data_IF_971447095795
#
_entry.id   IF_971447095795
#
_cell.length_a   1.000
_cell.length_b   1.000
_cell.length_c   1.000
_cell.angle_alpha   90.00
_cell.angle_beta   90.00
_cell.angle_gamma   90.00
#
_symmetry.space_group_name_H-M   'P 1'
#
loop_
_entity.id
_entity.type
_entity.pdbx_description
1 polymer ?
#
# COMPACT_ATOMS: atom_id res chain seq x y z
N UNK A 1 -45.75 -7.73 7.27
CA UNK A 1 -45.66 -8.67 6.91
C UNK A 1 -47.27 -8.84 5.86
N UNK A 2 -47.41 -9.62 5.24
CA UNK A 2 -46.30 -10.70 4.21
C UNK A 2 -45.88 -10.14 2.95
N UNK A 3 -44.95 -10.69 2.51
CA UNK A 3 -44.28 -11.81 2.04
C UNK A 3 -45.40 -12.53 0.68
N UNK A 4 -44.35 -12.34 -0.66
CA UNK A 4 -44.28 -13.65 -1.62
C UNK A 4 -45.75 -14.27 -2.28
N UNK A 5 -45.09 -14.78 -3.63
CA UNK A 5 -44.22 -15.52 -3.86
C UNK A 5 -43.85 -15.51 -5.28
N UNK A 6 -42.15 -15.96 -5.93
CA UNK A 6 -41.88 -16.58 -7.06
C UNK A 6 -43.07 -17.22 -7.82
N UNK A 7 -43.12 -17.60 -9.29
CA UNK A 7 -42.74 -18.67 -9.60
C UNK A 7 -41.57 -18.94 -10.88
N UNK A 8 -40.95 -20.48 -10.69
CA UNK A 8 -40.14 -21.00 -11.65
C UNK A 8 -39.93 -21.05 -13.10
N UNK A 9 -38.57 -21.74 -13.78
CA UNK A 9 -38.44 -22.00 -14.78
C UNK A 9 -37.67 -21.20 -15.71
N UNK A 10 -36.08 -21.79 -16.56
CA UNK A 10 -35.51 -23.55 -16.58
C UNK A 10 -34.83 -23.57 -17.66
N UNK A 11 -33.78 -23.72 -17.84
CA UNK A 11 -33.18 -24.75 -18.92
C UNK A 11 -31.68 -24.09 -19.06
N UNK A 12 -31.33 -24.95 -18.48
CA UNK A 12 -29.93 -26.10 -19.62
C UNK A 12 -28.80 -25.18 -20.77
N UNK A 13 -27.49 -25.34 -20.64
CA UNK A 13 -26.68 -25.90 -21.40
C UNK A 13 -25.32 -26.06 -20.57
N UNK A 14 -24.38 -27.21 -21.06
CA UNK A 14 -23.54 -27.48 -20.33
C UNK A 14 -22.73 -27.77 -22.08
N UNK A 15 -21.76 -27.52 -22.18
CA UNK A 15 -20.52 -27.13 -23.47
C UNK A 15 -19.40 -27.74 -22.50
N UNK A 16 -18.47 -28.78 -22.63
CA UNK A 16 -18.21 -29.18 -23.82
C UNK A 16 -16.87 -29.09 -24.65
N UNK A 17 -15.67 -30.10 -23.78
CA UNK A 17 -14.17 -30.24 -24.31
C UNK A 17 -14.42 -31.48 -24.88
N UNK A 18 -14.15 -32.00 -26.39
CA UNK A 18 -13.85 -33.32 -26.98
C UNK A 18 -12.50 -33.91 -26.15
N UNK A 19 -12.65 -35.30 -26.17
CA UNK A 19 -11.34 -36.21 -26.37
C UNK A 19 -11.42 -36.63 -27.90
N UNK A 20 -10.31 -36.90 -28.44
CA UNK A 20 -10.09 -37.78 -29.62
C UNK A 20 -8.29 -38.07 -29.96
N UNK A 21 -8.00 -38.77 -30.22
CA UNK A 21 -8.06 -40.38 -30.19
C UNK A 21 -6.78 -40.95 -31.09
N UNK A 22 -6.67 -42.60 -30.37
CA UNK A 22 -5.46 -43.32 -30.57
C UNK A 22 -5.43 -44.22 -32.47
N UNK A 23 -4.50 -44.15 -32.69
CA UNK A 23 -3.59 -44.98 -33.63
C UNK A 23 -2.50 -45.51 -33.84
N UNK A 24 -2.04 -46.77 -33.23
CA UNK A 24 -2.34 -48.17 -34.48
C UNK A 24 -1.48 -48.58 -35.09
N UNK A 25 -0.37 -48.68 -34.76
CA UNK A 25 0.89 -49.86 -35.55
C UNK A 25 0.96 -50.00 -36.98
N UNK A 26 2.13 -50.52 -37.24
CA UNK A 26 3.06 -51.51 -36.90
C UNK A 26 4.32 -52.00 -37.74
N UNK A 27 5.47 -53.00 -37.14
CA UNK A 27 6.21 -53.17 -37.82
C UNK A 27 7.48 -52.70 -37.30
N UNK A 28 8.82 -53.73 -36.75
CA UNK A 28 9.09 -55.11 -37.20
C UNK A 28 10.24 -55.31 -38.17
N UNK A 29 11.46 -55.33 -37.18
CA UNK A 29 12.90 -56.02 -37.92
C UNK A 29 13.70 -56.44 -36.88
N UNK A 30 14.09 -57.38 -36.45
CA UNK A 30 15.31 -58.45 -35.83
C UNK A 30 16.47 -58.34 -36.29
N UNK A 31 17.53 -57.41 -34.94
CA UNK A 31 18.46 -58.54 -34.46
C UNK A 31 19.92 -58.98 -35.66
N UNK A 32 21.03 -59.45 -35.62
CA UNK A 32 22.27 -59.49 -34.24
C UNK A 32 23.22 -58.85 -34.19
N UNK A 33 23.89 -58.38 -32.96
CA UNK A 33 25.07 -58.97 -32.39
C UNK A 33 26.21 -58.36 -32.31
N UNK A 34 27.19 -57.99 -31.48
CA UNK A 34 28.07 -58.52 -30.85
C UNK A 34 28.74 -58.45 -29.61
N UNK A 35 29.48 -58.81 -28.49
CA UNK A 35 29.93 -59.17 -27.55
C UNK A 35 31.25 -58.56 -26.99
N UNK A 36 31.76 -58.43 -26.07
CA UNK A 36 31.76 -57.37 -25.04
C UNK A 36 33.57 -56.72 -25.11
N UNK A 37 33.76 -56.24 -24.45
CA UNK A 37 34.66 -55.89 -23.91
C UNK A 37 35.40 -54.79 -22.52
N UNK A 38 36.02 -55.24 -21.38
CA UNK A 38 35.88 -54.74 -20.29
C UNK A 38 36.79 -53.85 -19.66
N UNK A 39 36.37 -53.18 -18.80
CA UNK A 39 37.38 -51.88 -17.94
C UNK A 39 36.21 -50.70 -17.61
N UNK A 40 35.72 -50.44 -16.23
CA UNK A 40 35.81 -49.15 -16.52
C UNK A 40 35.03 -49.39 -14.49
N UNK A 41 36.05 -48.81 -13.44
CA UNK A 41 35.57 -49.02 -12.44
C UNK A 41 33.92 -48.72 -11.74
N UNK A 42 33.42 -49.43 -10.51
CA UNK A 42 32.76 -48.99 -9.79
C UNK A 42 32.76 -47.36 -9.42
N UNK A 43 31.41 -46.86 -9.25
CA UNK A 43 31.36 -45.64 -8.31
C UNK A 43 30.36 -46.20 -7.32
N UNK A 44 31.27 -46.68 -6.48
CA UNK A 44 30.60 -46.82 -4.98
C UNK A 44 30.76 -45.44 -4.06
N UNK A 45 30.15 -44.65 -4.68
CA UNK A 45 29.68 -43.40 -3.62
C UNK A 45 27.99 -43.12 -4.15
N UNK A 46 27.21 -43.89 -3.13
CA UNK A 46 26.01 -42.80 -3.46
C UNK A 46 26.22 -40.97 -2.42
N UNK A 47 26.44 -40.36 -2.99
CA UNK A 47 26.24 -38.87 -2.64
C UNK A 47 25.16 -38.81 -1.50
N UNK A 48 24.86 -38.56 -0.47
CA UNK A 48 23.93 -38.23 0.19
C UNK A 48 23.29 -36.88 -0.61
N UNK A 49 21.88 -37.32 -0.86
CA UNK A 49 20.78 -36.12 -1.85
C UNK A 49 21.22 -35.61 -0.86
N UNK A 50 21.10 -33.74 -0.60
CA UNK A 50 20.80 -32.74 0.27
C UNK A 50 19.27 -32.46 0.63
N UNK A 51 18.79 -32.71 1.38
CA UNK A 51 17.62 -32.98 1.48
C UNK A 51 16.83 -33.62 3.23
N UNK A 52 17.76 -33.69 3.96
CA UNK A 52 17.54 -33.38 5.26
C UNK A 52 17.38 -32.19 6.13
N UNK A 53 17.94 -30.85 5.66
CA UNK A 53 18.72 -29.85 5.88
C UNK A 53 17.47 -28.79 6.21
N UNK A 54 16.14 -28.79 5.57
CA UNK A 54 15.65 -27.78 5.08
C UNK A 54 14.19 -28.00 5.52
N UNK A 55 13.19 -29.30 5.64
CA UNK A 55 12.41 -29.62 6.43
C UNK A 55 12.43 -29.48 7.81
N UNK A 56 14.22 -29.99 8.43
CA UNK A 56 14.18 -29.67 10.24
C UNK A 56 13.87 -28.02 10.14
N UNK A 57 14.57 -27.32 9.61
CA UNK A 57 14.37 -25.50 10.02
C UNK A 57 13.06 -25.36 9.87
N UNK A 58 12.05 -25.61 9.03
CA UNK A 58 10.92 -25.19 9.15
C UNK A 58 10.38 -25.76 10.01
N UNK A 59 10.29 -27.32 10.71
CA UNK A 59 9.77 -27.78 11.63
C UNK A 59 10.05 -26.86 12.99
N UNK A 60 11.36 -26.56 13.51
CA UNK A 60 11.93 -25.71 14.30
C UNK A 60 11.39 -24.03 14.40
N UNK A 61 10.98 -23.43 13.15
CA UNK A 61 10.34 -22.32 13.37
C UNK A 61 8.97 -22.66 13.51
N UNK A 62 8.52 -23.55 13.16
CA UNK A 62 7.27 -23.43 13.50
C UNK A 62 6.99 -24.03 14.95
N UNK A 63 7.77 -24.61 15.64
CA UNK A 63 7.76 -24.61 16.89
C UNK A 63 7.82 -23.52 17.94
N UNK A 64 9.07 -22.72 17.28
CA UNK A 64 9.31 -21.27 18.16
C UNK A 64 7.77 -20.45 17.71
N UNK A 65 6.96 -20.13 16.81
CA UNK A 65 5.91 -19.50 16.37
C UNK A 65 4.81 -19.85 17.12
N UNK A 66 4.55 -21.19 17.37
CA UNK A 66 3.68 -21.59 18.39
C UNK A 66 3.77 -20.92 20.13
N UNK A 67 5.35 -21.51 20.37
CA UNK A 67 5.44 -21.04 21.52
C UNK A 67 5.27 -19.80 21.72
N UNK A 68 5.85 -18.59 21.22
CA UNK A 68 5.62 -17.36 21.20
C UNK A 68 4.10 -16.76 20.76
N UNK A 69 3.53 -17.62 20.30
CA UNK A 69 1.82 -17.07 19.63
C UNK A 69 1.22 -17.36 21.12
N UNK A 70 1.47 -18.87 22.06
CA UNK A 70 1.06 -19.36 23.16
C UNK A 70 1.16 -18.45 24.23
N UNK A 71 2.42 -17.92 24.23
CA UNK A 71 3.08 -16.60 25.32
C UNK A 71 1.99 -15.54 25.31
N UNK A 72 2.13 -15.29 24.21
CA UNK A 72 1.31 -13.72 23.48
C UNK A 72 -0.20 -13.95 24.14
N UNK A 73 -1.16 -14.99 23.78
CA UNK A 73 -2.14 -15.54 24.19
C UNK A 73 -1.96 -14.99 25.97
N UNK A 74 -0.99 -15.31 26.61
CA UNK A 74 -0.88 -15.03 27.83
C UNK A 74 -0.07 -14.29 28.41
N UNK A 75 -0.10 -12.89 27.74
CA UNK A 75 0.60 -11.68 27.81
C UNK A 75 0.78 -11.24 29.03
N UNK A 76 1.87 -10.86 29.25
CA UNK A 76 2.53 -10.09 30.54
C UNK A 76 1.52 -9.01 30.47
N UNK A 77 1.14 -8.67 32.07
CA UNK A 77 1.06 -7.38 32.65
C UNK A 77 1.75 -6.04 32.39
N UNK A 78 3.03 -6.47 32.53
CA UNK A 78 4.22 -5.53 32.25
C UNK A 78 4.67 -4.85 31.37
N UNK A 79 4.42 -3.68 30.97
CA UNK A 79 5.74 -3.09 29.31
C UNK A 79 6.31 -3.72 29.01
N UNK A 80 7.79 -4.06 29.69
CA UNK A 80 9.25 -4.64 29.55
C UNK A 80 8.48 -5.71 29.08
N UNK A 81 7.98 -6.58 29.71
CA UNK A 81 7.86 -8.22 29.69
C UNK A 81 7.06 -8.23 28.31
N UNK A 82 5.73 -7.55 28.01
CA UNK A 82 5.66 -7.79 26.63
C UNK A 82 6.19 -7.29 25.55
N UNK A 83 6.94 -6.30 26.10
CA UNK A 83 7.83 -5.61 24.51
C UNK A 83 8.94 -6.38 23.94
N UNK A 84 8.96 -7.13 25.02
CA UNK A 84 10.52 -8.58 25.01
C UNK A 84 10.06 -9.49 24.02
N UNK A 85 8.01 -9.81 24.51
CA UNK A 85 7.74 -10.83 23.82
C UNK A 85 7.17 -10.86 22.34
N UNK A 86 6.88 -9.14 22.30
CA UNK A 86 6.53 -8.61 20.61
C UNK A 86 7.80 -9.11 19.64
N UNK A 87 9.12 -8.39 20.29
CA UNK A 87 10.12 -8.80 19.66
C UNK A 87 10.49 -9.92 19.02
N UNK A 88 10.38 -11.06 19.80
CA UNK A 88 10.30 -12.45 19.63
C UNK A 88 9.20 -12.90 18.90
N UNK A 89 8.09 -12.13 18.86
CA UNK A 89 6.98 -13.02 17.79
C UNK A 89 7.21 -12.22 16.44
N UNK A 90 7.70 -10.55 16.44
CA UNK A 90 8.25 -9.99 15.43
C UNK A 90 9.56 -10.49 14.41
N UNK A 91 10.28 -10.93 15.51
CA UNK A 91 11.53 -11.83 14.87
C UNK A 91 11.23 -13.17 13.99
N UNK A 92 10.19 -13.78 14.65
CA UNK A 92 10.43 -14.64 13.75
C UNK A 92 8.58 -14.98 12.71
N UNK A 93 7.99 -13.99 12.98
CA UNK A 93 7.10 -13.56 11.71
C UNK A 93 8.02 -12.84 10.28
N UNK A 94 8.80 -12.45 10.49
CA UNK A 94 9.72 -11.91 9.47
C UNK A 94 10.35 -12.84 8.72
N UNK A 95 10.42 -13.83 9.40
CA UNK A 95 11.04 -14.94 8.99
C UNK A 95 10.10 -15.65 7.94
N UNK A 96 8.45 -15.53 8.05
CA UNK A 96 7.81 -16.43 7.43
C UNK A 96 7.43 -15.90 6.04
N UNK A 97 7.64 -16.31 5.05
CA UNK A 97 7.04 -16.20 3.60
C UNK A 97 5.54 -15.68 3.38
N UNK A 98 5.44 -15.07 2.65
CA UNK A 98 3.82 -14.90 1.75
C UNK A 98 3.37 -15.99 1.67
N UNK A 99 1.64 -16.26 2.14
CA UNK A 99 1.05 -17.22 1.62
C UNK A 99 1.69 -18.41 1.88
N UNK A 100 2.22 -18.59 3.45
CA UNK A 100 3.36 -20.34 3.88
C UNK A 100 2.13 -20.94 3.73
N UNK A 101 2.78 -22.96 3.64
CA UNK A 101 2.34 -23.70 3.97
C UNK A 101 1.43 -23.82 5.22
N UNK A 102 0.26 -24.83 4.72
CA UNK A 102 -0.75 -24.53 6.03
C UNK A 102 -0.45 -24.73 7.27
N UNK A 103 0.58 -25.25 7.02
CA UNK A 103 1.22 -26.14 8.79
C UNK A 103 2.23 -24.68 9.18
N UNK A 104 2.61 -24.15 8.72
CA UNK A 104 3.42 -23.24 9.09
C UNK A 104 2.27 -22.04 9.73
N UNK A 105 1.36 -21.74 8.31
CA UNK A 105 0.06 -20.90 8.56
C UNK A 105 -0.45 -21.33 9.97
N UNK A 106 -0.74 -22.33 10.30
CA UNK A 106 -1.56 -23.12 11.86
C UNK A 106 -0.34 -22.39 13.07
N UNK A 107 0.46 -22.46 12.67
CA UNK A 107 2.22 -22.11 13.49
C UNK A 107 1.56 -20.68 14.05
N UNK A 108 1.77 -19.92 12.51
CA UNK A 108 1.30 -18.44 12.82
C UNK A 108 0.12 -17.95 13.69
N UNK A 109 -1.17 -18.36 13.63
CA UNK A 109 -2.29 -18.29 13.85
C UNK A 109 -2.60 -17.77 15.57
N UNK A 110 -1.97 -18.47 16.39
CA UNK A 110 -2.19 -18.43 18.01
C UNK A 110 -1.39 -17.09 17.83
N UNK A 111 -0.59 -16.63 17.69
CA UNK A 111 0.32 -15.00 17.75
C UNK A 111 -0.67 -14.20 17.20
N UNK A 112 -1.55 -14.35 16.20
CA UNK A 112 -2.63 -13.72 14.64
C UNK A 112 -3.71 -13.84 15.83
N UNK A 113 -4.25 -14.07 16.69
CA UNK A 113 -5.54 -13.78 17.10
C UNK A 113 -5.19 -13.33 18.81
N UNK A 114 -3.83 -13.37 19.24
CA UNK A 114 -3.58 -12.57 20.34
C UNK A 114 -3.28 -10.83 19.86
N UNK A 115 -2.86 -11.04 18.63
CA UNK A 115 -2.23 -9.59 18.41
C UNK A 115 -3.26 -8.52 18.15
N UNK A 116 -4.96 -9.07 17.82
CA UNK A 116 -5.87 -8.23 17.65
C UNK A 116 -6.87 -7.89 18.98
N UNK A 117 -6.40 -8.59 20.40
CA UNK A 117 -6.59 -8.36 21.00
C UNK A 117 -6.84 -6.78 22.34
N UNK A 118 -7.83 -6.35 22.30
CA UNK A 118 -8.11 -4.77 22.40
C UNK A 118 -7.19 -4.56 23.34
N UNK A 119 -7.09 -5.37 24.56
CA UNK A 119 -5.96 -4.60 25.68
C UNK A 119 -4.53 -4.25 24.74
N UNK A 120 -4.28 -5.72 24.00
CA UNK A 120 -2.96 -4.75 23.26
C UNK A 120 -3.38 -3.58 22.22
N UNK A 121 -3.97 -3.81 21.39
CA UNK A 121 -4.70 -2.66 20.69
C UNK A 121 -4.16 -1.05 21.12
N UNK A 122 -5.25 -0.88 22.25
CA UNK A 122 -5.35 -0.09 22.99
C UNK A 122 -4.26 0.20 24.54
N UNK A 123 -3.11 -0.41 24.17
CA UNK A 123 -1.86 -0.27 25.37
C UNK A 123 -1.63 0.92 25.22
N UNK A 124 -1.29 1.52 26.74
CA UNK A 124 -0.65 3.25 26.46
C UNK A 124 0.98 3.64 26.28
N UNK A 125 1.21 2.69 26.28
CA UNK A 125 3.20 2.44 26.13
C UNK A 125 3.35 2.57 24.52
N UNK A 126 3.72 3.96 23.63
CA UNK A 126 3.65 3.82 22.68
C UNK A 126 4.96 2.66 21.90
N UNK A 127 6.28 2.49 22.77
CA UNK A 127 7.01 1.24 22.05
C UNK A 127 6.26 -0.07 22.07
N UNK A 128 5.01 -0.26 22.64
CA UNK A 128 4.82 -1.16 23.23
C UNK A 128 3.64 -1.20 21.79
N UNK A 129 3.20 0.01 21.71
CA UNK A 129 2.02 0.22 20.24
C UNK A 129 3.39 -0.16 18.94
N UNK A 130 4.16 0.20 19.02
CA UNK A 130 4.69 0.38 17.27
C UNK A 130 5.72 -0.41 17.12
N UNK A 131 5.90 -2.19 18.27
CA UNK A 131 5.95 -3.15 18.22
C UNK A 131 4.62 -4.32 17.66
N UNK A 132 3.46 -4.16 18.25
CA UNK A 132 2.28 -4.25 17.48
C UNK A 132 2.15 -4.22 16.61
N UNK A 133 2.32 -2.89 15.99
CA UNK A 133 2.36 -2.43 14.66
C UNK A 133 3.29 -2.41 13.56
N UNK A 134 4.42 -3.27 14.36
CA UNK A 134 5.22 -4.04 13.52
C UNK A 134 4.58 -5.40 12.83
N UNK A 135 4.28 -5.92 14.48
CA UNK A 135 4.11 -7.86 14.27
C UNK A 135 2.16 -7.60 13.23
N UNK A 136 1.54 -6.71 13.60
CA UNK A 136 0.35 -6.60 12.54
C UNK A 136 1.14 -6.43 11.09
N UNK A 137 1.71 -5.67 10.81
CA UNK A 137 1.94 -5.36 9.33
C UNK A 137 3.03 -6.78 9.03
N UNK A 138 3.42 -7.40 9.74
CA UNK A 138 4.40 -8.32 9.24
C UNK A 138 3.42 -9.86 9.18
N UNK A 139 1.87 -9.73 9.82
CA UNK A 139 0.83 -10.51 9.45
C UNK A 139 0.13 -10.20 8.17
N UNK A 140 0.30 -8.72 8.07
CA UNK A 140 -0.63 -8.43 6.94
C UNK A 140 0.42 -8.91 5.60
N UNK A 141 1.77 -8.55 5.73
CA UNK A 141 2.22 -9.51 4.62
C UNK A 141 2.56 -10.93 4.12
N UNK A 142 2.13 -11.61 5.52
CA UNK A 142 1.86 -13.12 5.34
C UNK A 142 0.99 -13.95 4.64
N UNK A 143 -0.02 -12.68 4.77
CA UNK A 143 -1.51 -13.01 4.53
C UNK A 143 -1.81 -12.53 2.78
N UNK A 144 -0.82 -11.40 2.97
CA UNK A 144 -1.48 -11.27 1.41
C UNK A 144 -1.10 -11.72 0.24
N UNK A 145 -2.29 -12.20 -0.68
CA UNK A 145 -3.42 -10.83 -1.08
C UNK A 145 -4.61 -10.38 0.38
N UNK A 146 -4.71 -12.25 0.33
CA UNK A 146 -5.94 -11.78 1.02
C UNK A 146 -5.63 -10.58 2.66
N UNK A 147 -6.80 -10.45 2.88
CA UNK A 147 -6.99 -9.28 4.10
C UNK A 147 -6.84 -10.26 5.66
N UNK A 148 -5.84 -10.23 6.77
CA UNK A 148 -5.93 -11.32 7.55
C UNK A 148 -7.01 -11.05 8.45
N UNK A 149 -7.84 -10.17 8.80
CA UNK A 149 -9.05 -10.28 10.04
C UNK A 149 -10.37 -9.45 8.84
N UNK A 150 -11.43 -9.54 9.43
CA UNK A 150 -12.52 -8.60 8.92
C UNK A 150 -12.21 -6.82 9.38
N UNK A 151 -13.25 -6.52 8.24
CA UNK A 151 -13.06 -5.03 8.02
C UNK A 151 -12.97 -4.30 9.19
N UNK A 152 -14.14 -4.50 10.45
CA UNK A 152 -13.84 -3.68 11.44
C UNK A 152 -12.60 -3.45 12.34
N UNK A 153 -11.78 -4.60 12.42
CA UNK A 153 -10.90 -5.30 13.13
C UNK A 153 -9.21 -4.91 12.08
N UNK A 154 -9.46 -4.79 10.89
CA UNK A 154 -8.47 -4.13 9.99
C UNK A 154 -8.74 -2.27 9.78
N UNK A 155 -9.34 -1.94 10.66
CA UNK A 155 -9.84 -0.37 10.36
C UNK A 155 -8.84 0.06 11.58
N UNK A 156 -8.95 -0.81 13.01
CA UNK A 156 -8.53 -0.51 13.57
C UNK A 156 -6.58 -0.61 13.89
N UNK A 157 -6.54 -1.70 13.24
CA UNK A 157 -4.97 -2.10 12.77
C UNK A 157 -4.06 -1.02 11.75
N UNK A 158 -5.21 -0.76 10.97
CA UNK A 158 -4.67 0.55 9.84
C UNK A 158 -4.27 1.91 10.87
N UNK A 159 -5.61 2.01 11.86
CA UNK A 159 -5.30 3.19 12.16
C UNK A 159 -3.86 3.25 13.45
N UNK A 160 -3.49 2.19 13.79
CA UNK A 160 -2.22 1.76 14.40
C UNK A 160 -0.85 1.74 13.68
N UNK A 161 -0.79 1.51 12.69
CA UNK A 161 -0.05 1.52 11.57
C UNK A 161 0.58 2.61 11.08
N UNK A 162 -0.82 3.67 10.58
CA UNK A 162 -0.42 4.77 9.73
C UNK A 162 0.16 5.51 11.60
N UNK A 163 -0.54 5.40 12.39
CA UNK A 163 -0.19 5.97 13.95
C UNK A 163 1.68 6.36 13.83
N UNK A 164 2.57 5.37 13.14
CA UNK A 164 3.75 5.03 13.27
C UNK A 164 4.39 6.05 12.36
N UNK A 165 3.89 6.46 11.56
CA UNK A 165 4.49 7.16 10.44
C UNK A 165 4.77 8.68 10.79
N UNK A 166 3.71 9.37 12.09
CA UNK A 166 4.46 10.52 12.56
C UNK A 166 5.67 10.67 13.33
N UNK A 167 6.35 9.74 13.41
CA UNK A 167 7.49 10.66 13.86
C UNK A 167 8.28 9.93 12.87
N UNK A 168 8.59 9.70 11.23
CA UNK A 168 9.30 9.26 10.09
C UNK A 168 10.94 10.33 10.20
N UNK A 169 10.55 11.59 11.22
CA UNK A 169 11.53 12.22 11.31
C UNK A 169 12.81 12.17 12.32
N UNK A 170 12.51 11.27 13.07
CA UNK A 170 12.79 10.58 14.36
C UNK A 170 14.13 10.01 13.96
N UNK A 171 15.38 10.04 12.97
CA UNK A 171 16.20 9.35 13.01
C UNK A 171 16.87 8.68 13.78
N UNK A 172 17.26 9.53 14.62
CA UNK A 172 18.47 9.12 15.91
C UNK A 172 17.63 7.79 16.88
N UNK A 173 16.22 7.77 16.50
CA UNK A 173 15.25 6.81 17.69
C UNK A 173 16.09 5.74 17.78
N UNK A 174 16.13 4.53 17.74
CA UNK A 174 16.58 3.39 18.47
C UNK A 174 15.40 2.66 17.53
N UNK A 175 14.00 2.77 17.39
CA UNK A 175 13.38 2.62 16.55
C UNK A 175 12.77 3.58 15.41
N UNK A 176 13.84 3.73 14.82
CA UNK A 176 13.81 4.33 13.60
C UNK A 176 13.94 3.26 12.57
N UNK A 177 14.44 2.23 12.29
CA UNK A 177 14.34 0.72 11.49
C UNK A 177 13.21 0.34 11.72
N UNK A 178 12.40 0.14 12.92
CA UNK A 178 11.47 -0.46 12.24
C UNK A 178 9.96 0.19 11.95
N UNK A 179 9.89 1.17 11.91
CA UNK A 179 9.09 2.72 11.12
C UNK A 179 9.06 1.85 10.17
N UNK A 180 10.54 2.45 9.68
CA UNK A 180 11.06 1.97 8.08
C UNK A 180 10.51 0.63 7.64
N UNK A 181 10.58 -0.15 8.28
CA UNK A 181 10.04 -1.70 8.01
C UNK A 181 8.65 -1.53 7.57
N UNK A 182 7.85 -1.44 8.70
CA UNK A 182 6.59 -1.19 8.57
C UNK A 182 6.23 -0.25 7.44
N UNK A 183 6.37 0.70 7.31
CA UNK A 183 6.46 1.36 5.77
C UNK A 183 6.87 1.64 4.36
N UNK A 184 8.34 -0.10 4.65
CA UNK A 184 8.46 -0.42 3.31
C UNK A 184 7.40 -1.71 3.51
N UNK A 185 6.85 -2.36 4.67
CA UNK A 185 6.18 -3.57 3.79
C UNK A 185 4.87 -2.34 3.65
N UNK A 186 4.11 -1.57 3.56
CA UNK A 186 2.87 -1.31 3.60
C UNK A 186 2.97 -0.82 1.96
N UNK A 187 3.98 -0.42 1.49
CA UNK A 187 4.09 0.12 0.36
C UNK A 187 4.09 -1.45 -0.53
N UNK A 188 5.01 -2.59 -0.45
CA UNK A 188 5.18 -3.65 -1.09
C UNK A 188 3.72 -4.53 -1.05
N UNK A 189 3.41 -4.98 -0.10
CA UNK A 189 1.99 -5.03 -0.02
C UNK A 189 0.78 -4.43 -0.36
N UNK A 190 0.69 -3.22 -0.92
CA UNK A 190 -0.07 -2.63 -1.43
C UNK A 190 -1.42 -1.94 -0.17
N UNK A 191 -0.62 -2.27 0.76
CA UNK A 191 -1.91 -2.10 2.24
C UNK A 191 -2.98 -0.63 1.85
N UNK A 192 -2.57 0.03 1.35
CA UNK A 192 -3.12 1.50 1.53
C UNK A 192 -4.08 1.63 0.17
N UNK A 193 -4.35 -0.14 -0.70
CA UNK A 193 -5.44 -0.31 -1.36
C UNK A 193 -6.56 -0.94 -0.52
N UNK A 194 -6.36 -1.82 0.08
CA UNK A 194 -7.43 -2.48 1.28
C UNK A 194 -8.19 -1.21 2.17
N UNK A 195 -7.22 -0.26 2.27
CA UNK A 195 -7.49 1.13 3.15
C UNK A 195 -8.63 1.95 2.52
N UNK A 196 -8.52 2.10 0.65
CA UNK A 196 -9.37 2.29 0.07
C UNK A 196 -10.98 1.80 -0.16
N UNK A 197 -10.90 0.08 -0.30
CA UNK A 197 -11.55 -0.45 -0.02
C UNK A 197 -12.73 -0.73 1.08
N UNK A 198 -12.11 -0.54 2.49
CA UNK A 198 -12.77 -0.12 2.95
C UNK A 198 -13.31 1.77 3.34
N UNK A 199 -13.05 2.23 2.64
CA UNK A 199 -14.02 3.69 2.62
C UNK A 199 -12.57 4.41 3.75
N UNK A 200 -11.57 4.96 4.13
CA UNK A 200 -11.03 4.75 5.22
C UNK A 200 -10.29 6.21 4.71
N UNK A 201 -10.68 6.78 4.13
CA UNK A 201 -10.50 8.13 3.92
C UNK A 201 -10.37 9.39 4.85
N UNK A 202 -10.44 9.67 6.02
CA UNK A 202 -9.89 10.58 6.77
C UNK A 202 -8.35 9.98 7.35
N UNK A 203 -8.19 8.57 6.96
CA UNK A 203 -6.93 7.77 7.85
C UNK A 203 -5.46 8.00 6.45
N UNK A 204 -6.11 7.74 5.56
CA UNK A 204 -5.47 7.88 4.21
C UNK A 204 -5.03 9.19 4.52
N UNK A 205 -5.86 10.52 4.65
CA UNK A 205 -5.88 11.91 4.52
C UNK A 205 -4.71 12.08 5.36
N UNK A 206 -4.79 11.27 6.81
CA UNK A 206 -3.84 11.75 7.76
C UNK A 206 -2.14 11.53 7.53
N UNK A 207 -2.65 9.72 6.93
CA UNK A 207 -1.19 9.14 6.24
C UNK A 207 -0.28 10.35 5.75
N UNK A 208 -1.13 10.70 4.07
CA UNK A 208 -0.49 11.58 3.57
C UNK A 208 0.31 13.13 4.35
N UNK A 209 -0.95 13.27 5.51
CA UNK A 209 -0.21 14.50 6.66
C UNK A 209 1.19 14.02 6.85
N UNK A 210 0.91 13.14 7.38
CA UNK A 210 2.06 12.30 8.23
C UNK A 210 3.26 12.29 7.52
N UNK A 211 3.48 11.81 6.45
CA UNK A 211 4.63 12.00 5.04
C UNK A 211 4.95 13.30 4.96
N UNK A 212 3.98 13.97 4.58
CA UNK A 212 4.23 15.61 4.74
C UNK A 212 4.76 16.46 5.35
N UNK A 213 4.60 15.91 7.08
CA UNK A 213 5.01 16.62 8.03
C UNK A 213 6.34 16.25 8.31
N UNK A 214 6.77 15.21 8.04
CA UNK A 214 8.30 14.18 8.46
C UNK A 214 9.21 14.17 7.00
N UNK A 215 8.85 14.50 5.98
CA UNK A 215 9.83 14.48 5.27
C UNK A 215 10.90 15.69 5.36
N UNK A 216 12.12 14.90 5.23
CA UNK A 216 13.15 15.99 5.98
C UNK A 216 14.22 15.76 4.54
N UNK A 217 15.39 17.01 4.07
CA UNK A 217 15.82 16.55 3.24
C UNK A 217 16.81 15.34 2.94
N UNK A 218 17.14 14.87 4.62
CA UNK A 218 18.54 13.84 4.89
C UNK A 218 17.74 12.78 5.15
N UNK A 219 16.55 12.13 4.10
CA UNK A 219 15.82 11.07 4.71
C UNK A 219 16.14 10.37 3.83
N UNK A 220 16.32 8.55 4.39
CA UNK A 220 17.19 7.71 3.65
C UNK A 220 16.04 7.20 2.34
N UNK A 221 16.58 7.27 1.05
CA UNK A 221 16.04 7.56 -0.13
C UNK A 221 15.19 5.75 -0.28
N UNK A 222 15.40 4.96 0.38
CA UNK A 222 14.16 3.71 0.79
C UNK A 222 12.65 4.72 1.81
N UNK A 223 13.07 5.25 2.22
CA UNK A 223 11.83 6.19 2.78
C UNK A 223 11.24 7.30 2.30
N UNK A 224 11.96 7.84 1.25
CA UNK A 224 10.68 8.96 0.06
C UNK A 224 10.56 7.43 -0.56
N UNK A 225 11.14 6.96 -1.30
CA UNK A 225 10.77 5.75 -1.76
C UNK A 225 9.28 5.16 -1.92
N UNK A 226 9.30 4.99 -0.77
CA UNK A 226 8.14 3.89 -0.07
C UNK A 226 7.01 4.91 -0.11
N UNK A 227 7.31 6.17 0.99
CA UNK A 227 6.23 7.05 0.62
C UNK A 227 5.67 7.46 -0.58
N UNK A 228 6.80 8.06 -1.65
CA UNK A 228 6.07 8.58 -2.84
C UNK A 228 4.92 6.75 -3.64
N UNK A 229 5.59 5.88 -3.39
CA UNK A 229 4.77 4.33 -4.01
C UNK A 229 3.75 4.34 -3.18
N UNK A 230 3.19 4.78 -1.75
CA UNK A 230 2.33 4.44 -1.12
C UNK A 230 1.08 5.62 -1.89
N UNK A 231 1.37 6.64 -1.34
CA UNK A 231 1.07 7.78 -1.92
C UNK A 231 0.28 8.22 -3.32
N UNK A 232 1.00 7.55 -4.52
CA UNK A 232 1.10 6.99 -5.88
C UNK A 232 -0.02 5.71 -5.77
N UNK A 233 0.26 5.12 -5.20
CA UNK A 233 -0.87 3.47 -5.12
C UNK A 233 -2.19 4.01 -5.08
N UNK A 234 -2.13 5.03 -3.51
CA UNK A 234 -3.75 5.62 -3.23
C UNK A 234 -4.64 6.36 -4.64
N UNK A 235 -3.53 7.40 -4.95
CA UNK A 235 -4.17 7.83 -6.39
C UNK A 235 -4.63 7.13 -7.21
N UNK A 236 -3.72 6.21 -7.89
CA UNK A 236 -3.80 5.67 -8.42
C UNK A 236 -4.90 4.65 -8.94
N UNK A 237 -5.39 3.70 -7.51
CA UNK A 237 -6.07 2.80 -7.63
C UNK A 237 -7.85 3.54 -7.16
N UNK A 238 -7.37 4.73 -6.86
CA UNK A 238 -8.83 5.77 -6.29
C UNK A 238 -9.61 5.26 -7.57
N UNK A 239 -10.98 5.36 -8.09
CA UNK A 239 -11.84 5.43 -9.15
C UNK A 239 -12.19 6.27 -9.23
N UNK A 240 -12.69 7.59 -7.94
CA UNK A 240 -12.65 9.13 -7.79
C UNK A 240 -11.41 9.54 -6.71
N UNK A 241 -10.61 10.40 -7.26
CA UNK A 241 -9.54 11.08 -6.53
C UNK A 241 -10.50 12.11 -5.29
N UNK A 242 -10.40 11.95 -3.90
CA UNK A 242 -10.75 12.75 -2.90
C UNK A 242 -10.23 14.22 -2.67
N UNK A 243 -11.47 15.02 -3.19
CA UNK A 243 -10.82 16.75 -3.34
C UNK A 243 -10.32 17.02 -2.32
N UNK A 244 -10.06 16.79 -0.91
CA UNK A 244 -9.37 16.66 0.03
C UNK A 244 -7.75 16.70 -0.06
N UNK A 245 -7.74 15.24 -0.21
CA UNK A 245 -6.54 15.09 -1.20
C UNK A 245 -5.89 15.38 -2.28
N UNK A 246 -6.43 15.65 -3.08
CA UNK A 246 -5.99 16.14 -4.45
C UNK A 246 -6.11 17.80 -3.82
N UNK A 247 -6.91 18.60 -3.43
CA UNK A 247 -6.37 20.16 -2.79
C UNK A 247 -4.72 20.07 -2.18
N UNK A 248 -4.69 18.89 -1.24
CA UNK A 248 -3.61 18.94 -0.18
C UNK A 248 -2.42 18.62 -1.23
N UNK A 249 -2.38 17.67 -2.00
CA UNK A 249 -1.12 17.44 -2.72
C UNK A 249 -0.88 18.87 -3.75
N UNK A 250 -2.00 19.34 -4.31
CA UNK A 250 -1.94 20.59 -5.09
C UNK A 250 -1.20 21.96 -4.12
N UNK A 251 -1.49 22.13 -3.33
CA UNK A 251 -1.13 22.90 -2.06
C UNK A 251 0.47 22.79 -2.26
N UNK A 252 0.94 21.08 -1.26
CA UNK A 252 2.28 21.11 -0.69
C UNK A 252 3.18 21.43 -2.71
N UNK A 253 2.89 21.33 -3.33
CA UNK A 253 3.17 21.75 -4.84
C UNK A 253 3.44 23.45 -5.49
N UNK A 254 3.01 23.87 -3.82
CA UNK A 254 2.81 25.06 -4.94
C UNK A 254 4.27 25.72 -4.68
N UNK A 255 4.57 26.64 -5.57
CA UNK A 255 6.31 27.68 -5.58
C UNK A 255 5.69 28.55 -4.58
N UNK A 256 6.76 28.35 -3.14
CA UNK A 256 7.01 29.79 -2.09
C UNK A 256 7.54 30.83 -2.55
N UNK A 257 8.53 30.47 -3.86
CA UNK A 257 9.39 31.61 -4.18
C UNK A 257 8.76 33.37 -4.58
N UNK A 258 7.12 32.76 -5.05
CA UNK A 258 6.25 34.00 -5.45
C UNK A 258 5.42 34.39 -4.58
N UNK A 259 5.87 33.82 -3.00
CA UNK A 259 4.35 33.87 -2.12
C UNK A 259 5.00 36.02 -1.36
N UNK A 260 6.13 36.22 -1.73
CA UNK A 260 5.85 37.72 -0.97
C UNK A 260 5.75 38.66 -1.68
N UNK A 261 5.36 38.72 -3.72
CA UNK A 261 4.36 39.71 -3.70
C UNK A 261 3.35 39.46 -3.67
N UNK A 262 2.73 38.48 -3.40
CA UNK A 262 1.31 38.58 -3.66
C UNK A 262 0.52 38.79 -2.24
N UNK A 263 1.19 38.81 -0.92
CA UNK A 263 0.46 39.04 0.45
C UNK A 263 0.88 40.08 0.68
N UNK A 264 1.62 40.83 -0.21
CA UNK A 264 1.31 42.39 0.33
C UNK A 264 0.49 43.40 -0.11
N UNK A 265 -0.31 42.58 -1.31
CA UNK A 265 -1.62 43.27 -1.65
C UNK A 265 -2.83 42.82 -1.18
N UNK A 266 -2.84 41.62 -0.79
CA UNK A 266 -4.36 41.27 -0.02
C UNK A 266 -4.59 41.69 1.38
N UNK A 267 -3.64 41.48 2.39
CA UNK A 267 -3.77 41.66 3.56
C UNK A 267 -4.45 42.72 3.98
N UNK A 268 -5.20 43.82 3.39
CA UNK A 268 -5.68 44.75 3.70
C UNK A 268 -7.13 44.80 3.32
N UNK A 269 -7.80 43.58 3.22
CA UNK A 269 -9.12 43.85 2.28
C UNK A 269 -10.01 42.34 3.05
N UNK A 270 -9.46 41.56 3.57
CA UNK A 270 -10.42 40.17 4.63
C UNK A 270 -10.81 40.54 5.48
N UNK A 271 -11.97 41.46 6.21
CA UNK A 271 -13.05 40.82 6.87
C UNK A 271 -13.41 39.50 7.61
N UNK A 272 -13.05 38.88 8.06
CA UNK A 272 -13.05 37.07 8.30
C UNK A 272 -15.03 37.17 8.86
N UNK A 273 -16.22 36.33 8.57
CA UNK A 273 -16.95 36.17 9.38
C UNK A 273 -16.19 34.99 10.34
N UNK A 274 -17.03 34.86 11.47
CA UNK A 274 -16.42 33.77 12.61
C UNK A 274 -17.41 32.57 12.51
N UNK A 275 -16.99 31.63 12.13
CA UNK A 275 -17.73 30.39 12.18
C UNK A 275 -18.20 29.55 12.96
N UNK A 276 -20.12 29.90 12.86
CA UNK A 276 -21.20 29.11 13.92
C UNK A 276 -20.83 27.93 13.45
N UNK A 277 -21.01 26.82 14.75
CA UNK A 277 -21.08 26.23 15.59
C UNK A 277 -21.83 24.84 13.94
N UNK A 278 -21.49 24.49 13.52
CA UNK A 278 -21.73 22.53 13.37
C UNK A 278 -21.30 22.70 12.08
N UNK A 279 -20.34 21.51 12.31
CA UNK A 279 -19.42 20.86 10.89
C UNK A 279 -17.66 20.63 11.69
N UNK A 280 -17.70 20.94 12.63
CA UNK A 280 -16.11 21.00 13.04
C UNK A 280 -15.24 20.31 13.23
N UNK A 281 -15.05 19.59 12.80
CA UNK A 281 -13.55 18.20 11.61
C UNK A 281 -13.09 18.81 10.55
N UNK A 282 -13.43 18.88 9.77
CA UNK A 282 -13.68 18.46 8.49
C UNK A 282 -12.78 20.06 7.79
N UNK A 283 -13.58 20.89 8.76
CA UNK A 283 -13.65 22.56 8.32
C UNK A 283 -11.84 22.77 8.98
N UNK A 284 -11.85 22.49 10.27
CA UNK A 284 -10.61 22.59 11.41
C UNK A 284 -9.40 22.03 10.30
N UNK A 285 -9.50 20.81 9.86
CA UNK A 285 -8.32 20.10 9.19
C UNK A 285 -8.31 21.09 7.46
N UNK A 286 -8.94 21.03 7.15
CA UNK A 286 -9.05 22.09 5.76
C UNK A 286 -8.32 23.38 6.08
N UNK A 287 -8.56 23.91 6.99
CA UNK A 287 -7.90 25.55 7.70
C UNK A 287 -6.40 25.13 8.19
N UNK A 288 -6.18 24.34 8.75
CA UNK A 288 -5.15 23.70 9.45
C UNK A 288 -3.78 23.51 8.48
N UNK A 289 -4.40 22.53 7.57
CA UNK A 289 -3.44 22.16 6.30
C UNK A 289 -3.23 23.64 5.33
N UNK A 290 -4.17 24.43 5.09
CA UNK A 290 -4.46 25.80 4.00
C UNK A 290 -3.16 26.72 4.87
N UNK A 291 -2.74 26.78 5.88
CA UNK A 291 -2.01 27.92 6.77
C UNK A 291 -0.54 27.03 6.90
N UNK A 292 -0.11 26.37 6.54
CA UNK A 292 1.44 26.09 6.81
C UNK A 292 2.50 26.31 5.47
N UNK A 293 3.46 26.85 5.63
CA UNK A 293 4.36 27.17 5.43
C UNK A 293 5.12 25.56 4.51
N UNK A 294 5.07 25.23 2.90
CA UNK A 294 5.49 24.11 2.50
C UNK A 294 7.21 24.07 2.43
N UNK A 295 7.49 23.04 3.44
CA UNK A 295 9.28 22.39 3.37
C UNK A 295 9.79 22.33 2.09
N UNK A 296 10.53 22.57 1.88
CA UNK A 296 11.36 22.46 0.28
C UNK A 296 11.15 20.75 0.42
N UNK A 297 11.61 19.72 1.29
CA UNK A 297 11.38 18.11 1.49
C UNK A 297 9.73 18.26 1.13
N UNK A 298 8.80 18.32 1.53
CA UNK A 298 7.32 18.14 1.11
C UNK A 298 7.21 19.00 0.07
N UNK A 299 7.86 20.17 -0.67
CA UNK A 299 7.79 20.25 -2.08
C UNK A 299 7.62 19.21 -3.03
N UNK A 300 9.06 18.60 -2.78
CA UNK A 300 9.77 17.62 -3.42
C UNK A 300 9.25 16.51 -3.69
N UNK A 301 8.50 16.21 -2.64
CA UNK A 301 7.69 14.59 -2.00
C UNK A 301 6.34 15.04 -3.17
N UNK A 302 5.78 16.17 -2.98
CA UNK A 302 4.67 16.58 -4.06
C UNK A 302 5.06 16.29 -5.27
N UNK A 303 5.79 16.86 -5.92
CA UNK A 303 6.28 17.02 -7.08
C UNK A 303 6.72 15.22 -7.60
N UNK A 304 6.93 14.85 -6.89
CA UNK A 304 7.23 13.51 -7.34
C UNK A 304 6.34 12.73 -7.06
N UNK A 305 5.42 12.69 -6.03
CA UNK A 305 4.40 11.98 -6.17
C UNK A 305 3.18 12.00 -7.62
N UNK A 306 3.01 13.95 -7.54
CA UNK A 306 2.17 14.03 -9.01
C UNK A 306 3.10 13.29 -10.49
N UNK A 307 4.28 13.63 -10.00
CA UNK A 307 4.82 13.16 -11.69
C UNK A 307 5.09 11.71 -11.39
N UNK A 308 4.82 10.31 -10.80
CA UNK A 308 4.78 8.86 -10.92
C UNK A 308 3.64 8.40 -10.98
N UNK A 309 2.25 9.54 -10.99
CA UNK A 309 0.85 8.87 -11.01
C UNK A 309 0.49 8.25 -12.30
N UNK A 310 -0.49 7.54 -12.48
CA UNK A 310 -1.15 7.33 -14.15
C UNK A 310 -1.21 8.79 -14.81
N UNK A 311 -1.01 8.80 -16.14
CA UNK A 311 -1.55 9.68 -17.12
C UNK A 311 -3.12 9.89 -16.75
N UNK A 312 -3.35 11.19 -16.72
CA UNK A 312 -4.78 12.28 -16.48
C UNK A 312 -5.80 12.06 -15.37
N UNK A 313 -5.12 10.58 -14.08
CA UNK A 313 -5.67 10.52 -12.52
C UNK A 313 -6.14 11.74 -12.29
N UNK A 314 -4.82 12.77 -12.30
CA UNK A 314 -4.98 14.24 -11.51
C UNK A 314 -5.53 15.48 -12.16
N UNK A 315 -5.32 15.41 -13.32
CA UNK A 315 -5.60 16.39 -14.26
C UNK A 315 -7.22 16.72 -14.08
N UNK A 316 -8.28 16.20 -14.09
CA UNK A 316 -9.84 16.71 -13.78
C UNK A 316 -9.84 17.18 -13.12
N UNK A 317 -9.23 16.62 -11.52
CA UNK A 317 -9.42 17.47 -10.16
C UNK A 317 -8.74 18.44 -9.87
N UNK A 318 -7.49 18.69 -11.09
CA UNK A 318 -6.71 19.56 -10.65
C UNK A 318 -7.22 21.10 -11.27
N UNK A 319 -7.90 20.89 -12.77
CA UNK A 319 -7.95 21.69 -13.60
C UNK A 319 -9.52 22.21 -12.35
N UNK A 320 -10.52 21.61 -12.09
CA UNK A 320 -11.37 21.96 -11.14
C UNK A 320 -11.35 22.98 -9.94
N UNK A 321 -9.78 22.06 -9.25
CA UNK A 321 -9.63 23.15 -8.16
C UNK A 321 -8.99 24.68 -8.62
N UNK A 322 -8.41 24.40 -9.46
CA UNK A 322 -7.59 25.81 -10.10
C UNK A 322 -8.52 26.61 -10.45
N UNK A 323 -9.99 26.37 -10.75
CA UNK A 323 -10.50 27.37 -11.42
C UNK A 323 -11.56 27.51 -9.68
N UNK A 324 -12.13 26.71 -8.96
CA UNK A 324 -12.51 27.59 -7.93
C UNK A 324 -11.79 28.28 -6.91
N UNK A 325 -10.39 27.87 -7.22
CA UNK A 325 -9.57 28.72 -6.34
C UNK A 325 -9.27 30.08 -6.99
N UNK A 326 -9.33 30.08 -8.42
CA UNK A 326 -8.93 31.11 -8.72
C UNK A 326 -7.44 31.21 -9.04
N UNK A 327 -6.50 30.57 -8.74
CA UNK A 327 -5.02 30.53 -8.91
C UNK A 327 -4.41 30.13 -9.82
N UNK A 328 -3.30 31.26 -10.86
CA UNK A 328 -2.91 30.72 -12.10
C UNK A 328 -1.76 29.56 -12.07
N UNK A 329 -1.82 28.98 -12.94
CA UNK A 329 -1.46 27.89 -12.90
C UNK A 329 0.43 27.63 -13.03
N UNK A 330 1.07 29.72 -13.06
CA UNK A 330 2.20 29.94 -13.31
C UNK A 330 3.08 29.26 -11.46
N UNK A 331 1.60 29.67 -10.83
CA UNK A 331 1.73 29.80 -9.01
C UNK A 331 2.53 28.47 -8.55
N UNK A 332 2.44 27.30 -9.44
CA UNK A 332 2.23 25.60 -8.93
C UNK A 332 3.94 25.31 -9.56
N UNK A 333 3.96 24.12 -9.21
CA UNK A 333 5.51 23.70 -10.00
C UNK A 333 5.29 22.85 -11.27
N UNK A 334 6.43 22.93 -12.39
CA UNK A 334 6.14 22.90 -13.44
C UNK A 334 5.22 21.86 -14.33
N UNK A 335 5.79 20.53 -13.00
CA UNK A 335 4.71 19.05 -12.91
C UNK A 335 3.35 19.27 -12.78
N UNK A 336 2.91 20.13 -12.37
CA UNK A 336 1.44 20.41 -11.70
C UNK A 336 1.07 21.32 -13.31
N UNK A 337 1.85 21.88 -13.91
CA UNK A 337 1.37 22.74 -15.04
C UNK A 337 1.71 21.84 -16.76
N UNK A 338 2.12 20.71 -16.36
CA UNK A 338 2.43 19.58 -17.34
C UNK A 338 1.01 18.58 -17.35
N UNK A 339 0.62 18.31 -16.04
CA UNK A 339 -0.15 17.33 -15.58
C UNK A 339 -1.44 18.29 -16.15
N UNK A 340 -1.70 19.47 -15.88
CA UNK A 340 -3.12 19.99 -16.52
C UNK A 340 -3.30 20.62 -18.13
N UNK A 341 -1.68 20.66 -18.81
CA UNK A 341 -1.67 20.67 -19.76
C UNK A 341 -1.57 19.63 -20.88
N UNK A 342 -1.20 18.79 -20.56
CA UNK A 342 -1.03 17.10 -21.36
C UNK A 342 -2.35 17.22 -21.76
N UNK A 343 -2.48 16.78 -22.84
CA UNK A 343 -3.66 16.74 -24.17
C UNK A 343 -4.44 17.76 -24.81
N UNK A 344 -3.19 18.53 -25.08
CA UNK A 344 -3.65 19.85 -26.50
C UNK A 344 -3.63 19.09 -27.65
N UNK A 345 -4.52 17.58 -27.68
CA UNK A 345 -4.23 17.07 -28.85
C UNK A 345 -5.27 18.51 -29.79
N UNK A 346 -4.34 19.22 -30.56
CA UNK A 346 -4.70 20.16 -31.48
C UNK A 346 -5.47 19.61 -32.67
N UNK A 347 -6.97 19.33 -32.10
CA UNK A 347 -7.54 19.08 -33.39
C UNK A 347 -7.02 20.14 -34.56
N UNK A 348 -6.35 19.91 -35.50
CA UNK A 348 -6.59 20.90 -36.51
C UNK A 348 -7.83 20.21 -37.36
N UNK A 349 -9.19 21.14 -37.10
CA UNK A 349 -10.16 21.09 -38.05
C UNK A 349 -9.79 21.51 -39.23
N UNK A 350 -8.91 21.21 -40.20
CA UNK A 350 -9.00 21.58 -41.42
C UNK A 350 -9.66 21.61 -42.46
N UNK A 351 -10.82 22.45 -41.87
CA UNK A 351 -12.14 22.78 -42.57
C UNK A 351 -11.50 23.11 -43.85
N UNK A 352 -11.22 22.06 -44.97
CA UNK A 352 -11.36 22.59 -46.56
C UNK A 352 -12.50 22.24 -47.38
N UNK A 353 -13.31 22.81 -47.57
CA UNK A 353 -14.89 23.04 -48.08
C UNK A 353 -14.24 23.30 -49.74
N UNK A 354 -14.53 22.17 -50.44
CA UNK A 354 -14.41 22.43 -51.98
C UNK A 354 -15.70 22.42 -52.68
N UNK A 355 -16.76 24.09 -52.57
CA UNK A 355 -17.46 24.23 -53.49
C UNK A 355 -17.20 24.61 -54.72
N UNK A 356 -17.35 23.73 -55.75
CA UNK A 356 -17.16 23.71 -57.24
C UNK A 356 -16.89 24.98 -57.87
N UNK A 357 -16.64 24.98 -58.87
CA UNK A 357 -17.49 25.51 -60.29
C UNK A 357 -16.21 25.39 -61.65
N UNK A 358 -17.32 24.61 -62.11
CA UNK A 358 -17.61 24.90 -63.92
C UNK A 358 -15.49 25.34 -64.30
N UNK A 359 -15.44 24.25 -65.56
CA UNK A 359 -15.27 24.16 -66.84
C UNK A 359 -15.01 23.16 -67.69
#
# INVERSE_FOLDING_TARGET
RPLKPCPSRGRDAVSSCPHRAARGNPSGCRSPGRRPDPGGPRPDSALPAPQMAADGADSDLEEQLKDVGARLQEAPDDSDGLLKLLYDVEKYLLRVEQSPAASTFAAVRPAMDALIKNELLTHPNAEVKLAIASCISEVTRITAPEAPYDDNIMRDLFSIIVGTFQNLDDIESPSFARRISILETVAKVRSCVVMLDLELDDLILQMFNHFFTTVTSNQPEIVISSMVTTMKLVIDESEEIQTALASYLLQKARNEERVYHFNFLHADNMDLPCPSKEGGSHILIFFVLCSQETSPASFELAEKVISSCEDGKLKPIFLQLLQVQGTPLDEYSKIVTLVCEGDKVVREDNNVDPSGKDT
#
